data_IF_019912403616
#
_entry.id   IF_019912403616
#
_cell.length_a   1.000
_cell.length_b   1.000
_cell.length_c   1.000
_cell.angle_alpha   90.00
_cell.angle_beta   90.00
_cell.angle_gamma   90.00
#
_symmetry.space_group_name_H-M   'P 1'
#
loop_
_entity.id
_entity.type
_entity.pdbx_description
1 polymer ?
#
# COMPACT_ATOMS: atom_id res chain seq x y z
N UNK A 1 -38.64 -6.39 11.57
CA UNK A 1 -37.63 -6.47 11.93
C UNK A 1 -36.43 -6.63 10.75
N UNK A 2 -36.47 -5.92 9.88
CA UNK A 2 -35.99 -5.60 8.85
C UNK A 2 -34.27 -5.70 8.78
N UNK A 3 -33.41 -6.37 8.97
CA UNK A 3 -32.22 -6.26 8.81
C UNK A 3 -31.27 -4.99 8.07
N UNK A 4 -30.72 -4.05 8.83
CA UNK A 4 -29.90 -3.38 7.63
C UNK A 4 -28.28 -3.88 7.64
N UNK A 5 -28.41 -4.52 6.13
CA UNK A 5 -27.20 -4.67 5.82
C UNK A 5 -26.38 -3.00 5.99
N UNK A 6 -25.45 -3.36 7.31
CA UNK A 6 -24.56 -1.82 7.04
C UNK A 6 -23.55 -2.13 5.34
N UNK A 7 -23.59 -1.19 4.65
CA UNK A 7 -23.14 -1.75 3.56
C UNK A 7 -21.65 -1.48 3.93
N UNK A 8 -20.70 -2.19 3.66
CA UNK A 8 -19.19 -2.39 4.48
C UNK A 8 -18.67 -1.11 4.03
N UNK A 9 -18.42 -0.21 4.30
CA UNK A 9 -18.02 1.14 3.93
C UNK A 9 -16.35 0.32 4.30
N UNK A 10 -15.35 0.91 2.92
CA UNK A 10 -13.99 1.13 2.27
C UNK A 10 -13.71 1.85 3.65
N UNK A 11 -12.73 1.88 4.36
CA UNK A 11 -12.18 2.40 5.50
C UNK A 11 -10.63 2.41 4.86
N UNK A 12 -9.87 3.82 5.02
CA UNK A 12 -8.89 3.98 4.98
C UNK A 12 -7.78 4.16 6.20
N UNK A 13 -6.92 3.30 6.86
CA UNK A 13 -5.97 3.64 7.63
C UNK A 13 -4.63 3.46 7.49
N UNK A 14 -3.73 3.70 8.42
CA UNK A 14 -1.98 4.17 8.42
C UNK A 14 -1.73 2.68 8.25
N UNK A 15 -0.97 2.41 7.78
CA UNK A 15 -0.16 1.06 7.83
C UNK A 15 0.18 0.72 8.97
N UNK A 16 0.25 -1.04 9.48
CA UNK A 16 0.88 -1.31 10.99
C UNK A 16 1.81 -2.24 10.64
N UNK A 17 2.30 -3.34 11.46
CA UNK A 17 2.71 -4.45 11.17
C UNK A 17 2.23 -5.16 10.26
N UNK A 18 2.81 -5.64 9.69
CA UNK A 18 2.31 -6.87 8.41
C UNK A 18 1.92 -6.06 6.85
N UNK A 19 1.92 -5.18 7.03
CA UNK A 19 1.23 -4.43 5.83
C UNK A 19 2.13 -3.92 4.70
N UNK A 20 3.93 -4.07 5.24
CA UNK A 20 4.75 -4.06 4.27
C UNK A 20 4.97 -4.90 3.50
N UNK A 21 5.08 -6.65 4.44
CA UNK A 21 5.11 -7.58 3.76
C UNK A 21 4.28 -8.12 2.67
N UNK A 22 2.91 -6.94 3.21
CA UNK A 22 1.61 -7.40 2.01
C UNK A 22 1.56 -6.84 1.01
N UNK A 23 2.04 -5.56 1.15
CA UNK A 23 2.03 -4.46 -0.19
C UNK A 23 3.34 -5.12 -1.21
N UNK A 24 4.37 -5.52 -0.32
CA UNK A 24 5.49 -6.02 -1.45
C UNK A 24 4.75 -7.39 -2.07
N UNK A 25 4.23 -8.47 -1.29
CA UNK A 25 3.74 -9.96 -2.11
C UNK A 25 2.34 -9.41 -2.65
N UNK A 26 1.75 -8.23 -2.39
CA UNK A 26 0.54 -7.99 -3.60
C UNK A 26 1.16 -7.63 -4.88
N UNK A 27 1.80 -6.34 -5.12
CA UNK A 27 3.13 -5.65 -6.06
C UNK A 27 3.44 -6.93 -6.71
N UNK A 28 4.11 -7.68 -6.22
CA UNK A 28 5.33 -8.71 -6.84
C UNK A 28 3.75 -9.99 -7.63
N UNK A 29 2.98 -10.28 -7.13
CA UNK A 29 1.94 -10.80 -7.80
C UNK A 29 0.93 -9.90 -9.05
N UNK A 30 0.47 -8.62 -8.62
CA UNK A 30 0.04 -7.99 -9.58
C UNK A 30 1.03 -7.69 -10.83
N UNK A 31 2.28 -7.32 -10.89
CA UNK A 31 3.50 -6.86 -11.84
C UNK A 31 3.66 -7.88 -12.62
N UNK A 32 4.21 -9.36 -11.60
CA UNK A 32 4.21 -10.51 -12.64
C UNK A 32 3.19 -11.31 -13.07
N UNK A 33 2.13 -10.91 -13.26
CA UNK A 33 0.80 -11.45 -14.12
C UNK A 33 0.88 -10.23 -15.13
N UNK A 34 0.48 -9.12 -14.72
CA UNK A 34 0.26 -8.01 -15.63
C UNK A 34 1.53 -7.38 -16.71
N UNK A 35 2.80 -7.61 -16.04
CA UNK A 35 3.49 -7.03 -17.04
C UNK A 35 5.13 -7.94 -16.87
N UNK A 36 5.09 -9.43 -16.66
CA UNK A 36 5.87 -10.08 -16.74
C UNK A 36 7.37 -9.91 -15.71
N UNK A 37 7.03 -8.82 -14.76
CA UNK A 37 8.33 -8.67 -13.48
C UNK A 37 8.69 -9.64 -13.12
N UNK A 38 9.93 -9.59 -12.79
CA UNK A 38 10.76 -10.98 -12.56
C UNK A 38 10.83 -10.56 -10.36
N UNK A 39 11.29 -11.49 -9.68
CA UNK A 39 11.51 -11.36 -8.93
C UNK A 39 12.52 -10.01 -8.44
N UNK A 40 13.42 -9.44 -9.42
CA UNK A 40 13.98 -8.19 -8.51
C UNK A 40 13.48 -7.00 -8.82
N UNK A 41 12.16 -6.95 -9.01
CA UNK A 41 10.63 -6.23 -8.96
C UNK A 41 10.38 -5.94 -7.48
N UNK A 42 9.95 -7.36 -7.45
CA UNK A 42 9.46 -7.54 -5.56
C UNK A 42 10.71 -7.12 -4.68
N UNK A 43 11.86 -7.56 -4.69
CA UNK A 43 13.14 -6.82 -4.06
C UNK A 43 13.23 -5.62 -4.23
N UNK A 44 12.90 -4.60 -5.15
CA UNK A 44 12.78 -3.47 -5.38
C UNK A 44 11.58 -2.87 -4.35
N UNK A 45 10.36 -3.36 -4.31
CA UNK A 45 9.71 -2.92 -3.59
C UNK A 45 9.81 -3.42 -1.87
N UNK A 46 10.43 -4.55 -1.59
CA UNK A 46 10.88 -4.70 -0.68
C UNK A 46 11.88 -3.59 0.18
N UNK A 47 12.50 -3.18 -0.95
CA UNK A 47 13.64 -2.06 0.03
C UNK A 47 12.72 -0.84 0.03
N UNK A 48 12.35 -0.14 -0.75
CA UNK A 48 11.17 1.05 -0.64
C UNK A 48 10.23 0.84 0.56
N UNK A 49 9.52 -0.04 0.77
CA UNK A 49 9.06 -0.23 2.37
C UNK A 49 9.93 -0.26 3.38
N UNK A 50 10.92 -1.38 3.05
CA UNK A 50 12.09 -0.89 4.26
C UNK A 50 12.34 0.48 4.55
N UNK A 51 13.16 0.73 3.71
CA UNK A 51 13.63 2.41 4.05
C UNK A 51 12.70 3.62 4.30
N UNK A 52 11.07 3.13 3.99
CA UNK A 52 9.85 3.92 4.15
C UNK A 52 10.07 3.96 5.41
N UNK A 53 9.97 2.22 6.22
CA UNK A 53 10.01 2.07 7.75
C UNK A 53 10.77 2.84 8.34
N UNK A 54 12.08 2.73 8.33
CA UNK A 54 13.61 3.11 8.93
C UNK A 54 13.60 4.72 8.80
N UNK A 55 13.56 5.41 7.94
CA UNK A 55 13.14 6.80 7.66
C UNK A 55 12.07 7.55 8.32
N UNK A 56 10.85 7.26 8.11
CA UNK A 56 9.43 7.65 8.80
C UNK A 56 9.71 8.93 9.12
N UNK A 57 8.92 9.90 8.42
CA UNK A 57 8.22 11.49 9.28
C UNK A 57 7.08 11.53 9.05
N UNK A 58 6.43 10.69 10.22
CA UNK A 58 5.16 10.94 10.09
C UNK A 58 3.89 12.35 10.24
N UNK A 59 4.83 13.36 10.06
CA UNK A 59 4.04 14.65 10.11
C UNK A 59 4.34 14.91 8.71
N UNK A 60 4.75 14.29 7.54
CA UNK A 60 5.39 14.37 6.30
C UNK A 60 5.12 13.78 5.48
N UNK A 61 4.72 12.01 6.28
CA UNK A 61 4.84 11.20 5.35
C UNK A 61 4.12 9.76 5.78
N UNK A 62 3.44 9.02 5.03
CA UNK A 62 2.01 8.64 5.39
C UNK A 62 2.25 7.04 4.01
N UNK A 63 1.96 5.81 4.78
CA UNK A 63 0.99 5.06 4.01
C UNK A 63 -0.24 4.51 4.10
N UNK A 64 -1.06 4.91 3.35
CA UNK A 64 -2.11 4.09 3.44
C UNK A 64 -2.76 3.16 2.98
N UNK A 65 -3.36 2.25 3.81
CA UNK A 65 -4.30 1.16 3.28
C UNK A 65 -5.75 1.25 3.32
N UNK A 66 -5.95 1.13 1.97
CA UNK A 66 -7.73 0.72 1.98
C UNK A 66 -8.32 -0.58 2.20
N UNK A 67 -9.05 -0.98 3.21
CA UNK A 67 -9.66 -2.14 3.91
C UNK A 67 -11.45 -1.97 3.23
N UNK A 68 -11.73 -3.47 3.18
CA UNK A 68 -13.35 -3.57 3.61
C UNK A 68 -13.34 -5.25 4.18
N UNK A 69 -13.93 -5.21 5.20
CA UNK A 69 -14.11 -6.34 5.84
C UNK A 69 -12.70 -7.13 6.08
N UNK A 70 -12.01 -6.39 6.89
CA UNK A 70 -10.62 -6.49 6.81
C UNK A 70 -9.66 -7.18 5.50
N UNK A 71 -10.33 -7.35 4.38
CA UNK A 71 -9.77 -7.26 2.86
C UNK A 71 -8.79 -6.11 2.96
N UNK A 72 -7.94 -6.50 2.68
CA UNK A 72 -6.99 -5.26 1.49
C UNK A 72 -7.61 -5.16 0.30
N UNK A 73 -7.75 -3.72 0.01
CA UNK A 73 -8.40 -2.98 -1.20
C UNK A 73 -6.80 -2.21 -1.98
N UNK A 74 -5.68 -2.44 -1.48
CA UNK A 74 -4.99 -0.94 -2.06
C UNK A 74 -4.33 0.14 -0.72
N UNK A 75 -3.52 0.27 -1.28
CA UNK A 75 -2.32 1.04 -0.77
C UNK A 75 -1.93 1.94 -1.79
N UNK A 76 -1.55 3.46 -1.00
CA UNK A 76 -0.45 4.30 -1.64
C UNK A 76 0.19 5.36 -0.17
N UNK A 77 1.55 5.34 -0.92
CA UNK A 77 2.60 6.04 -0.18
C UNK A 77 2.81 7.28 -0.47
N UNK A 78 3.36 7.99 0.75
CA UNK A 78 3.45 9.52 0.36
C UNK A 78 4.54 9.80 1.14
N UNK A 79 5.94 10.17 0.32
CA UNK A 79 7.34 10.26 1.02
C UNK A 79 7.79 11.75 0.67
N UNK A 80 8.34 12.15 0.85
CA UNK A 80 9.15 13.23 0.76
C UNK A 80 10.27 13.17 -0.36
N UNK A 81 10.15 14.30 -1.38
CA UNK A 81 11.68 14.34 -2.40
C UNK A 81 12.51 14.71 -1.44
N UNK A 82 14.14 14.45 -2.62
CA UNK A 82 15.36 15.26 -2.00
C UNK A 82 14.74 16.77 -2.41
N UNK A 83 13.85 17.58 -3.19
CA UNK A 83 13.85 18.37 -3.15
C UNK A 83 12.57 19.10 -1.82
N UNK A 84 12.92 20.17 -1.04
CA UNK A 84 12.25 20.51 -0.13
C UNK A 84 11.00 20.79 -0.54
N UNK A 85 10.20 21.09 0.47
CA UNK A 85 8.65 21.23 0.28
C UNK A 85 7.92 20.49 -0.91
N UNK A 86 8.69 19.29 -1.42
CA UNK A 86 8.04 18.45 -2.45
C UNK A 86 7.90 16.82 -1.64
N UNK A 87 6.57 16.58 -2.23
CA UNK A 87 6.58 15.35 -2.02
C UNK A 87 6.14 14.00 -3.25
N UNK A 88 6.08 12.58 -2.80
CA UNK A 88 6.23 12.09 -4.19
C UNK A 88 4.95 10.89 -3.75
N UNK A 89 4.30 10.55 -4.24
CA UNK A 89 3.26 9.47 -4.29
C UNK A 89 4.09 7.81 -5.08
N UNK A 90 4.54 6.95 -4.03
CA UNK A 90 5.06 5.90 -4.81
C UNK A 90 3.98 4.46 -4.25
N UNK A 91 3.86 3.34 -4.71
CA UNK A 91 3.59 2.05 -4.62
C UNK A 91 1.46 1.79 -4.83
N UNK A 92 1.48 3.04 -5.55
CA UNK A 92 -0.11 2.50 -5.52
C UNK A 92 -0.42 1.36 -6.47
N UNK A 93 -1.25 0.84 -5.56
CA UNK A 93 -2.03 -0.65 -6.06
C UNK A 93 -3.32 -0.47 -5.48
N UNK A 94 -4.25 -0.70 -6.37
CA UNK A 94 -5.83 -1.19 -5.81
C UNK A 94 -5.81 -2.38 -7.03
N UNK A 95 -6.54 -3.04 -5.33
CA UNK A 95 -6.83 -4.59 -6.03
C UNK A 95 -8.10 -4.60 -6.82
N UNK A 96 -7.82 -5.35 -8.12
CA UNK A 96 -8.90 -6.10 -9.18
C UNK A 96 -9.89 -6.70 -8.31
N UNK A 97 -11.20 -5.97 -8.46
CA UNK A 97 -12.29 -6.38 -7.86
C UNK A 97 -12.49 -8.13 -7.86
N UNK A 98 -12.10 -8.81 -6.98
CA UNK A 98 -13.24 -10.27 -7.22
C UNK A 98 -14.53 -9.85 -7.58
#
# INVERSE_FOLDING_TARGET
MTSLHPSSQVTLRTHRPEDMGLITHRHGIFYSKAYGFDQRFEALIARITTDFINNLQPNLERCWIAEKDDEFLGCIMLVQDKQPGVAKLRLLLVEEKV
#
